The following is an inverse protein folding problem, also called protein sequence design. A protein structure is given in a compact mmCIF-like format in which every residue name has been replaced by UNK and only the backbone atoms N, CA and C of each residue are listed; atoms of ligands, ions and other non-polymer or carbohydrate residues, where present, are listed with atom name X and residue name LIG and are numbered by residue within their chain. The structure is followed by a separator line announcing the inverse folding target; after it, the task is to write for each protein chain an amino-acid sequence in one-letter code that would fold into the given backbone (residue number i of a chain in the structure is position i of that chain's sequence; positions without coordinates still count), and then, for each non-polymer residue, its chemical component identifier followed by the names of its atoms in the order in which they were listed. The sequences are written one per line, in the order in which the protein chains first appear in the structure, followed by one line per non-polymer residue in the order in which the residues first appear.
data_IF_071184077838
#
_entry.id   IF_071184077838
#
_cell.length_a   1.000
_cell.length_b   1.000
_cell.length_c   1.000
_cell.angle_alpha   90.00
_cell.angle_beta   90.00
_cell.angle_gamma   90.00
#
_symmetry.space_group_name_H-M   'P 1'
#
loop_
_entity.id
_entity.type
_entity.pdbx_description
1 polymer ?
#
# COMPACT_ATOMS: atom_id res chain seq x y z
N UNK A 1 54.81 -14.77 34.27
CA UNK A 1 53.75 -15.21 33.76
C UNK A 1 52.24 -14.61 33.94
N UNK A 2 52.18 -13.93 35.20
CA UNK A 2 50.79 -13.22 35.36
C UNK A 2 50.44 -12.22 34.74
N UNK A 3 51.51 -11.75 34.69
CA UNK A 3 51.69 -10.50 33.65
C UNK A 3 51.03 -10.33 32.33
N UNK A 4 51.50 -11.27 31.44
CA UNK A 4 51.14 -11.66 30.45
C UNK A 4 50.19 -12.02 30.05
N UNK A 5 49.24 -12.93 31.44
CA UNK A 5 48.05 -13.33 31.08
C UNK A 5 47.02 -12.05 31.17
N UNK A 6 47.23 -10.98 32.11
CA UNK A 6 46.56 -9.78 31.91
C UNK A 6 46.48 -8.81 30.86
N UNK A 7 47.39 -8.79 30.37
CA UNK A 7 47.87 -8.33 28.86
C UNK A 7 46.70 -8.73 27.58
N UNK A 8 46.88 -10.26 27.65
CA UNK A 8 45.74 -11.21 26.55
C UNK A 8 44.60 -10.65 26.97
N UNK A 9 44.60 -10.94 28.59
CA UNK A 9 42.70 -10.26 28.86
C UNK A 9 42.16 -9.16 28.50
N UNK A 10 43.34 -8.21 28.63
CA UNK A 10 42.72 -6.93 28.15
C UNK A 10 42.50 -6.94 26.57
N UNK A 11 43.31 -7.30 25.59
CA UNK A 11 43.18 -7.19 24.81
C UNK A 11 42.25 -7.59 23.83
N UNK A 12 41.77 -9.25 24.65
CA UNK A 12 40.48 -9.95 24.37
C UNK A 12 39.32 -8.93 24.70
N UNK A 13 38.97 -7.93 25.49
CA UNK A 13 38.49 -7.21 26.22
C UNK A 13 37.98 -6.10 25.10
N UNK A 14 39.38 -5.66 24.55
CA UNK A 14 39.16 -4.37 23.60
C UNK A 14 38.77 -4.96 22.12
N UNK A 15 39.25 -5.96 22.20
CA UNK A 15 38.66 -7.14 20.53
C UNK A 15 36.78 -6.85 21.04
N UNK A 16 36.56 -7.44 21.50
CA UNK A 16 35.01 -7.62 22.44
C UNK A 16 34.67 -6.01 22.00
N UNK A 17 35.04 -5.24 22.46
CA UNK A 17 34.46 -4.28 22.06
C UNK A 17 34.55 -3.41 20.81
N UNK A 18 35.52 -3.78 20.03
CA UNK A 18 35.56 -3.11 18.79
C UNK A 18 34.86 -3.76 17.86
N UNK A 19 34.56 -5.36 18.08
CA UNK A 19 32.76 -6.05 17.49
C UNK A 19 32.02 -5.09 17.87
N UNK A 20 31.49 -4.75 18.96
CA UNK A 20 30.18 -4.21 19.23
C UNK A 20 30.24 -3.28 18.84
N UNK A 21 31.29 -1.87 18.87
CA UNK A 21 31.30 -1.01 18.04
C UNK A 21 30.70 -1.25 16.54
N UNK A 22 31.64 -1.78 16.09
CA UNK A 22 31.08 -2.65 14.61
C UNK A 22 29.88 -2.74 14.14
N UNK A 23 29.02 -3.41 15.53
CA UNK A 23 27.88 -4.26 14.97
C UNK A 23 26.62 -2.89 15.37
N UNK A 24 27.12 -1.95 16.25
CA UNK A 24 26.28 -0.71 16.56
C UNK A 24 26.00 0.39 15.41
N UNK A 25 27.46 0.45 14.73
CA UNK A 25 26.90 1.46 13.38
C UNK A 25 26.16 0.37 12.57
N UNK A 26 26.51 -0.64 12.06
CA UNK A 26 25.46 -1.48 11.02
C UNK A 26 24.36 -1.55 11.64
N UNK A 27 23.94 -1.80 12.82
CA UNK A 27 22.47 -1.86 13.16
C UNK A 27 22.07 -0.07 13.27
N UNK A 28 22.74 0.89 13.60
CA UNK A 28 22.33 2.29 13.25
C UNK A 28 21.88 2.76 12.13
N UNK A 29 22.82 2.01 10.96
CA UNK A 29 22.87 2.10 9.69
C UNK A 29 21.47 1.58 8.88
N UNK A 30 21.38 0.15 9.48
CA UNK A 30 19.99 -0.03 8.59
C UNK A 30 18.84 0.43 9.43
N UNK A 31 18.78 0.89 10.65
CA UNK A 31 17.25 1.35 11.16
C UNK A 31 17.23 2.73 10.81
N UNK A 32 18.17 3.28 10.07
CA UNK A 32 18.08 4.85 9.51
C UNK A 32 17.67 4.40 8.02
N UNK A 33 18.15 3.88 7.22
CA UNK A 33 17.79 3.08 6.21
C UNK A 33 15.99 2.20 5.87
N UNK A 34 15.93 2.03 6.84
CA UNK A 34 14.47 1.48 7.43
C UNK A 34 13.59 2.54 7.38
N UNK A 35 13.83 3.50 8.52
CA UNK A 35 12.88 4.26 8.19
C UNK A 35 12.66 5.62 7.07
N UNK A 36 13.64 5.44 6.07
CA UNK A 36 13.97 6.38 5.12
C UNK A 36 12.96 5.25 4.12
N UNK A 37 12.82 4.14 4.09
CA UNK A 37 12.15 2.89 3.43
C UNK A 37 10.29 2.97 3.60
N UNK A 38 10.02 3.20 5.16
CA UNK A 38 8.82 3.47 5.51
C UNK A 38 8.60 4.53 5.38
N UNK A 39 8.88 6.03 5.18
CA UNK A 39 8.48 7.12 5.03
C UNK A 39 8.42 7.06 3.25
N UNK A 40 8.89 6.47 2.34
CA UNK A 40 8.38 6.13 1.22
C UNK A 40 7.13 5.01 1.06
N UNK A 41 7.08 4.22 1.59
CA UNK A 41 6.47 3.04 1.45
C UNK A 41 4.83 3.80 1.81
N UNK A 42 4.69 4.54 3.10
CA UNK A 42 3.73 5.45 3.66
C UNK A 42 3.62 6.75 2.09
N UNK A 43 4.20 7.04 1.60
CA UNK A 43 4.04 8.18 0.84
C UNK A 43 3.20 7.35 -0.33
N UNK A 44 3.98 6.09 -1.12
CA UNK A 44 3.43 5.33 -2.13
C UNK A 44 2.25 4.91 -1.92
N UNK A 45 1.63 4.42 0.02
CA UNK A 45 0.37 3.97 -0.03
C UNK A 45 -0.80 5.38 -0.31
N UNK A 46 -0.39 6.27 0.28
CA UNK A 46 -1.26 7.59 0.32
C UNK A 46 -1.45 7.76 -1.09
N UNK A 47 -0.84 8.15 -2.43
CA UNK A 47 -1.01 8.10 -3.39
C UNK A 47 -1.51 7.13 -4.35
N UNK A 48 -1.34 5.44 -3.66
CA UNK A 48 -2.19 4.44 -4.19
C UNK A 48 -3.44 4.93 -3.76
N UNK A 49 -4.02 5.14 -2.28
CA UNK A 49 -5.47 5.61 -1.81
C UNK A 49 -5.74 6.82 -2.71
N UNK A 50 -5.14 7.77 -3.08
CA UNK A 50 -5.92 8.72 -3.57
C UNK A 50 -6.47 8.58 -5.26
N UNK A 51 -5.11 7.56 -5.64
CA UNK A 51 -5.81 6.65 -7.04
C UNK A 51 -6.81 6.12 -6.88
N UNK A 52 -7.27 5.19 -6.21
CA UNK A 52 -7.63 4.15 -5.74
C UNK A 52 -9.87 4.69 -5.96
N UNK A 53 -9.49 5.74 -5.09
CA UNK A 53 -10.82 6.93 -4.41
C UNK A 53 -11.39 7.75 -6.15
N UNK A 54 -10.30 8.28 -6.68
CA UNK A 54 -10.63 8.69 -7.79
C UNK A 54 -11.00 8.09 -8.87
N UNK A 55 -10.40 6.40 -8.85
CA UNK A 55 -10.68 5.58 -9.99
C UNK A 55 -12.36 5.38 -9.58
N UNK A 56 -13.21 5.04 -8.65
CA UNK A 56 -14.23 4.76 -7.98
C UNK A 56 -14.95 5.85 -8.42
N UNK A 57 -14.57 7.10 -7.91
CA UNK A 57 -15.32 8.27 -8.05
C UNK A 57 -15.82 8.04 -9.86
N UNK A 58 -14.91 8.29 -10.46
CA UNK A 58 -14.92 8.03 -11.85
C UNK A 58 -16.24 6.87 -12.71
N UNK A 59 -15.71 6.15 -12.07
CA UNK A 59 -16.53 5.08 -12.09
C UNK A 59 -17.94 4.75 -12.15
N UNK A 60 -18.09 5.35 -10.87
CA UNK A 60 -19.92 5.68 -10.36
C UNK A 60 -20.24 7.09 -11.36
N UNK A 61 -19.21 8.06 -11.93
CA UNK A 61 -19.54 9.37 -12.53
C UNK A 61 -19.86 8.44 -13.78
N UNK A 62 -19.36 7.61 -14.66
CA UNK A 62 -19.49 7.08 -15.68
C UNK A 62 -20.99 6.32 -15.85
N UNK A 63 -20.94 5.40 -14.84
CA UNK A 63 -22.19 4.08 -14.74
C UNK A 63 -23.12 5.16 -13.66
N UNK A 64 -23.21 6.12 -13.73
CA UNK A 64 -24.67 6.46 -13.29
C UNK A 64 -25.54 6.45 -13.51
N UNK A 65 -26.98 6.27 -12.78
CA UNK A 65 -28.01 5.13 -13.00
C UNK A 65 -28.81 6.64 -14.09
N UNK A 66 -28.80 7.81 -13.87
CA UNK A 66 -29.38 8.71 -15.11
C UNK A 66 -28.57 8.32 -16.23
N UNK A 67 -26.87 8.41 -16.15
CA UNK A 67 -26.42 8.05 -17.91
C UNK A 67 -27.09 6.51 -18.42
N UNK A 68 -26.87 5.48 -17.22
CA UNK A 68 -27.21 4.49 -17.75
C UNK A 68 -28.76 4.16 -18.45
N UNK A 69 -29.57 4.91 -17.72
CA UNK A 69 -30.57 5.29 -18.30
C UNK A 69 -30.79 6.28 -19.60
N UNK A 70 -30.21 7.11 -19.85
CA UNK A 70 -29.78 7.72 -20.80
C UNK A 70 -29.50 6.84 -21.95
N UNK A 71 -28.63 6.34 -22.09
CA UNK A 71 -27.67 5.10 -22.89
C UNK A 71 -28.96 4.69 -22.87
N UNK A 72 -29.75 3.85 -22.51
CA UNK A 72 -30.84 2.67 -22.43
C UNK A 72 -31.82 3.62 -23.31
N UNK A 73 -32.13 4.57 -23.28
CA UNK A 73 -33.20 5.15 -23.98
C UNK A 73 -32.34 5.70 -24.97
N UNK A 74 -31.76 6.22 -25.13
CA UNK A 74 -31.06 7.05 -26.31
C UNK A 74 -30.54 5.98 -27.72
N UNK A 75 -29.66 5.12 -27.07
CA UNK A 75 -29.08 3.98 -27.97
C UNK A 75 -29.84 3.07 -28.30
N UNK A 76 -29.98 2.25 -26.86
CA UNK A 76 -30.87 0.88 -26.98
C UNK A 76 -32.51 1.01 -27.71
N UNK A 77 -32.69 2.34 -27.52
CA UNK A 77 -34.28 2.70 -27.49
C UNK A 77 -35.05 1.57 -26.92
N UNK A 78 -34.71 1.93 -25.62
CA UNK A 78 -35.75 0.72 -24.66
C UNK A 78 -36.98 2.07 -23.97
N UNK A 79 -38.05 1.43 -23.47
CA UNK A 79 -38.86 2.07 -22.88
C UNK A 79 -39.59 1.47 -21.56
N UNK A 80 -39.49 2.92 -20.75
CA UNK A 80 -39.68 2.50 -19.55
C UNK A 80 -41.11 2.13 -19.19
N UNK A 81 -40.75 1.11 -18.05
CA UNK A 81 -42.56 0.36 -17.97
C UNK A 81 -42.89 0.51 -17.17
N UNK A 82 -43.80 1.55 -16.91
CA UNK A 82 -44.07 2.50 -15.45
C UNK A 82 -46.16 1.53 -15.32
N UNK A 83 -46.63 0.81 -16.53
CA UNK A 83 -47.99 -0.22 -15.97
C UNK A 83 -46.96 -1.80 -16.43
N UNK A 84 -47.35 -2.11 -15.23
CA UNK A 84 -47.06 -4.02 -15.78
C UNK A 84 -48.30 -4.45 -16.76
N UNK A 85 -46.96 -5.05 -18.15
CA UNK A 85 -47.50 -5.01 -19.13
C UNK A 85 -47.74 -6.30 -18.90
N UNK A 86 -49.15 -7.07 -18.81
CA UNK A 86 -49.03 -8.80 -18.54
C UNK A 86 -49.09 -8.70 -20.39
N UNK A 87 -48.12 -9.17 -20.35
CA UNK A 87 -47.90 -9.46 -21.56
C UNK A 87 -48.36 -11.61 -21.56
N UNK A 88 -49.79 -11.68 -22.33
CA UNK A 88 -50.09 -12.99 -22.04
C UNK A 88 -49.55 -13.21 -23.68
N UNK A 89 -48.33 -14.44 -23.68
CA UNK A 89 -47.83 -15.54 -24.45
C UNK A 89 -49.14 -16.47 -24.96
N UNK A 90 -49.72 -15.95 -25.96
CA UNK A 90 -50.44 -17.04 -26.67
C UNK A 90 -49.62 -18.27 -27.02
N UNK A 91 -50.38 -19.44 -27.19
CA UNK A 91 -49.19 -21.06 -27.32
C UNK A 91 -49.44 -21.45 -28.95
#
# INVERSE_FOLDING_TARGET
MKFSIRLYFLFFLLFILLCICLETVKVRWQIAQEFENQAYLKLSQNKFKQISVQLQTEHYHLNSPAKVERHAKEILKMEEIINIKIIHHEK
#
